data_IF_934787497515
#
_entry.id   IF_934787497515
#
_cell.length_a   1.000
_cell.length_b   1.000
_cell.length_c   1.000
_cell.angle_alpha   90.00
_cell.angle_beta   90.00
_cell.angle_gamma   90.00
#
_symmetry.space_group_name_H-M   'P 1'
#
loop_
_entity.id
_entity.type
_entity.pdbx_description
1 polymer ?
#
# COMPACT_ATOMS: atom_id res chain seq x y z
N UNK A 1 2.28 41.53 -5.88
CA UNK A 1 3.10 40.21 -6.34
C UNK A 1 2.92 39.15 -5.15
N UNK A 2 2.37 38.23 -5.21
CA UNK A 2 2.12 37.19 -4.56
C UNK A 2 3.46 37.02 -3.59
N UNK A 3 3.57 36.95 -2.29
CA UNK A 3 5.16 36.03 -1.85
C UNK A 3 4.55 34.90 -1.24
N UNK A 4 4.72 34.10 -2.30
CA UNK A 4 4.73 32.60 -1.85
C UNK A 4 6.47 32.72 -0.94
N UNK A 5 6.09 32.98 0.31
CA UNK A 5 7.31 32.55 1.33
C UNK A 5 7.22 31.24 2.09
N UNK A 6 7.48 30.01 1.11
CA UNK A 6 7.02 28.90 2.04
C UNK A 6 7.95 28.65 2.87
N UNK A 7 7.75 28.73 3.92
CA UNK A 7 9.23 28.53 4.99
C UNK A 7 9.69 26.78 4.84
N UNK A 8 10.20 26.71 3.92
CA UNK A 8 10.50 25.34 3.34
C UNK A 8 11.80 24.72 4.17
N UNK A 9 12.17 25.81 5.09
CA UNK A 9 13.17 25.03 6.23
C UNK A 9 12.09 24.57 7.39
N UNK A 10 11.17 25.39 8.04
CA UNK A 10 10.53 25.54 9.00
C UNK A 10 10.02 23.63 9.15
N UNK A 11 9.53 23.06 8.39
CA UNK A 11 8.38 21.69 8.30
C UNK A 11 9.28 20.80 7.37
N UNK A 12 10.50 20.51 7.07
CA UNK A 12 10.88 19.69 6.07
C UNK A 12 11.04 18.29 6.79
N UNK A 13 10.65 18.77 8.53
CA UNK A 13 11.41 17.44 9.34
C UNK A 13 9.98 16.99 9.09
N UNK A 14 8.84 17.41 9.42
CA UNK A 14 7.25 17.02 9.36
C UNK A 14 6.72 15.75 8.09
N UNK A 15 8.11 15.79 6.62
CA UNK A 15 7.44 15.36 5.66
C UNK A 15 7.65 13.70 5.92
N UNK A 16 8.84 13.43 6.77
CA UNK A 16 9.70 12.31 6.90
C UNK A 16 9.30 11.06 7.38
N UNK A 17 8.68 11.52 8.40
CA UNK A 17 7.65 10.14 8.74
C UNK A 17 6.39 9.77 7.80
N UNK A 18 5.78 10.61 7.55
CA UNK A 18 4.47 10.72 6.13
C UNK A 18 5.01 9.31 5.58
N UNK A 19 5.93 9.96 4.63
CA UNK A 19 6.56 9.68 3.29
C UNK A 19 7.28 8.11 3.87
N UNK A 20 7.80 7.88 5.18
CA UNK A 20 8.52 6.64 5.60
C UNK A 20 7.10 5.55 5.91
N UNK A 21 6.47 6.20 6.09
CA UNK A 21 5.02 5.38 6.23
C UNK A 21 4.63 5.14 4.86
N UNK A 22 4.09 5.95 3.75
CA UNK A 22 4.03 5.67 2.94
C UNK A 22 4.73 4.15 1.94
N UNK A 23 6.30 4.94 2.35
CA UNK A 23 7.40 3.70 1.34
C UNK A 23 6.66 2.46 2.04
N UNK A 24 6.67 2.55 3.43
CA UNK A 24 6.82 1.04 4.05
C UNK A 24 5.52 0.33 3.78
N UNK A 25 4.71 0.52 3.65
CA UNK A 25 3.05 0.36 3.07
C UNK A 25 3.45 -0.22 1.85
N UNK A 26 3.98 0.78 0.75
CA UNK A 26 3.98 0.27 -0.70
C UNK A 26 5.36 -0.92 -0.64
N UNK A 27 6.13 -0.97 0.24
CA UNK A 27 6.99 -2.44 -0.14
C UNK A 27 6.25 -3.60 0.97
N UNK A 28 5.59 -3.59 1.59
CA UNK A 28 4.35 -4.41 2.33
C UNK A 28 3.83 -5.17 1.06
N UNK A 29 3.00 -4.00 0.04
CA UNK A 29 2.17 -4.00 -0.99
C UNK A 29 2.72 -4.90 -2.02
N UNK A 30 3.57 -4.80 -1.99
CA UNK A 30 5.03 -5.49 -3.01
C UNK A 30 5.07 -7.26 -2.62
N UNK A 31 5.27 -7.38 -1.44
CA UNK A 31 5.67 -8.38 -0.84
C UNK A 31 4.06 -9.65 -0.91
N UNK A 32 3.25 -9.21 -0.44
CA UNK A 32 1.84 -9.68 -0.76
C UNK A 32 1.97 -10.23 -1.38
N UNK A 33 2.08 -9.23 -2.59
CA UNK A 33 1.71 -9.75 -4.25
C UNK A 33 2.61 -10.99 -4.69
N UNK A 34 3.75 -11.16 -4.27
CA UNK A 34 4.90 -12.30 -4.25
C UNK A 34 4.13 -13.42 -3.33
N UNK A 35 3.61 -13.27 -2.66
CA UNK A 35 3.45 -14.28 -1.34
C UNK A 35 1.55 -14.56 -1.80
N UNK A 36 0.94 -14.63 -2.97
CA UNK A 36 0.14 -14.96 -3.75
C UNK A 36 0.14 -16.80 -4.00
N UNK A 37 0.98 -17.37 -3.74
CA UNK A 37 0.63 -19.26 -4.18
C UNK A 37 -0.08 -19.73 -3.89
N UNK A 38 -0.77 -18.97 -2.53
CA UNK A 38 -1.67 -20.16 -1.82
C UNK A 38 -3.27 -19.73 -1.81
N UNK A 39 -3.28 -18.20 -3.00
CA UNK A 39 -4.47 -17.76 -2.60
C UNK A 39 -5.53 -18.64 -2.91
N UNK A 40 -6.84 -18.67 -2.50
CA UNK A 40 -7.94 -19.25 -2.47
C UNK A 40 -7.45 -21.40 -3.06
N UNK A 41 -6.38 -21.37 -1.87
CA UNK A 41 -6.22 -23.32 -1.99
C UNK A 41 -6.15 -23.37 -1.08
N UNK A 42 -6.59 -22.99 0.21
CA UNK A 42 -6.63 -23.41 1.87
C UNK A 42 -7.84 -23.88 2.07
N UNK A 43 -7.45 -25.05 2.31
CA UNK A 43 -8.84 -26.20 3.24
C UNK A 43 -9.97 -25.50 3.48
N UNK A 44 -9.67 -24.09 4.00
CA UNK A 44 -10.47 -23.05 5.04
C UNK A 44 -11.22 -22.28 4.42
N UNK A 45 -10.52 -21.64 3.58
CA UNK A 45 -11.05 -20.66 2.61
C UNK A 45 -11.09 -20.89 0.60
N UNK A 46 -10.93 -22.39 0.51
CA UNK A 46 -11.29 -22.41 -0.51
C UNK A 46 -12.37 -22.13 -1.46
N UNK A 47 -13.18 -21.14 -1.90
CA UNK A 47 -14.23 -21.59 -2.59
C UNK A 47 -14.24 -20.94 -4.26
N UNK A 48 -15.69 -21.00 -4.43
CA UNK A 48 -15.40 -21.09 -6.09
C UNK A 48 -16.01 -19.15 -6.46
N UNK A 49 -15.03 -18.73 -7.08
CA UNK A 49 -15.45 -16.91 -7.64
C UNK A 49 -16.25 -16.35 -8.12
N UNK A 50 -16.58 -15.58 -7.33
CA UNK A 50 -18.25 -14.95 -7.84
C UNK A 50 -17.90 -13.98 -9.72
N UNK A 51 -18.80 -14.81 -10.23
CA UNK A 51 -18.71 -13.56 -11.74
C UNK A 51 -18.09 -12.43 -11.55
N UNK A 52 -16.94 -12.60 -12.27
CA UNK A 52 -16.29 -10.91 -12.70
C UNK A 52 -15.54 -10.96 -11.43
N UNK A 53 -15.06 -11.65 -9.84
CA UNK A 53 -14.03 -11.72 -9.25
C UNK A 53 -12.67 -12.73 -9.64
N UNK A 54 -12.18 -11.71 -9.64
CA UNK A 54 -10.73 -12.81 -10.75
C UNK A 54 -10.27 -13.13 -8.74
N UNK A 55 -9.68 -12.72 -8.49
CA UNK A 55 -8.77 -13.21 -6.90
C UNK A 55 -9.73 -12.60 -6.04
N UNK A 56 -9.09 -13.47 -4.66
CA UNK A 56 -10.03 -13.42 -3.37
C UNK A 56 -9.90 -12.03 -2.56
N UNK A 57 -8.11 -11.35 -2.60
CA UNK A 57 -7.83 -10.74 -1.86
C UNK A 57 -6.46 -10.07 -2.25
N UNK A 58 -6.32 -8.29 -2.39
CA UNK A 58 -5.55 -7.67 -2.88
C UNK A 58 -4.17 -7.43 -2.26
#
# INVERSE_FOLDING_TARGET
MVRFALPTSMNWGHIWVPMGIVIGWYLDKQQDKKLTAFRNKSALYSRELKPGEEVTWR
#
